data_IF_323682027751
#
_entry.id   IF_323682027751
#
_cell.length_a   1.000
_cell.length_b   1.000
_cell.length_c   1.000
_cell.angle_alpha   90.00
_cell.angle_beta   90.00
_cell.angle_gamma   90.00
#
_symmetry.space_group_name_H-M   'P 1'
#
loop_
_entity.id
_entity.type
_entity.pdbx_description
1 polymer ?
#
# COMPACT_ATOMS: atom_id res chain seq x y z
N UNK A 1 12.32 57.27 -40.02
CA UNK A 1 11.06 56.65 -39.20
C UNK A 1 10.91 55.29 -39.72
N UNK A 2 10.37 54.51 -38.79
CA UNK A 2 9.59 53.09 -39.10
C UNK A 2 10.09 52.00 -39.84
N UNK A 3 10.72 50.94 -39.19
CA UNK A 3 10.51 49.79 -39.60
C UNK A 3 10.94 48.27 -38.78
N UNK A 4 10.00 48.44 -37.71
CA UNK A 4 9.97 47.59 -36.83
C UNK A 4 8.78 47.22 -35.62
N UNK A 5 7.86 46.52 -36.61
CA UNK A 5 6.89 45.83 -35.94
C UNK A 5 6.11 44.92 -36.89
N UNK A 6 7.05 43.61 -36.85
CA UNK A 6 6.47 42.27 -37.63
C UNK A 6 6.91 41.15 -36.87
N UNK A 7 7.42 41.45 -35.94
CA UNK A 7 7.79 40.25 -35.10
C UNK A 7 7.64 39.75 -33.88
N UNK A 8 6.23 40.57 -33.15
CA UNK A 8 5.98 40.66 -31.71
C UNK A 8 4.18 39.63 -32.04
N UNK A 9 3.54 39.67 -33.43
CA UNK A 9 2.61 39.02 -33.23
C UNK A 9 2.83 36.76 -33.38
N UNK A 10 4.34 36.94 -33.72
CA UNK A 10 4.23 35.27 -34.07
C UNK A 10 4.50 34.97 -32.43
N UNK A 11 5.26 35.59 -31.38
CA UNK A 11 5.55 35.39 -30.18
C UNK A 11 4.25 34.77 -29.44
N UNK A 12 2.80 35.67 -29.98
CA UNK A 12 1.70 35.72 -29.11
C UNK A 12 0.92 34.46 -29.39
N UNK A 13 1.50 34.31 -30.96
CA UNK A 13 0.42 32.85 -31.40
C UNK A 13 0.90 31.68 -31.05
N UNK A 14 2.40 31.63 -30.55
CA UNK A 14 2.34 30.73 -29.69
C UNK A 14 2.31 29.97 -28.30
N UNK A 15 1.60 30.90 -27.56
CA UNK A 15 1.19 30.63 -26.36
C UNK A 15 -0.40 30.14 -26.16
N UNK A 16 -1.05 30.42 -27.17
CA UNK A 16 -2.69 29.54 -27.27
C UNK A 16 -2.67 28.01 -27.76
N UNK A 17 -1.48 27.87 -28.47
CA UNK A 17 -1.20 25.80 -28.57
C UNK A 17 -1.09 25.26 -27.58
N UNK A 18 -0.57 26.12 -26.61
CA UNK A 18 -0.11 25.37 -25.56
C UNK A 18 -1.26 24.47 -24.20
N UNK A 19 -3.21 25.19 -24.09
CA UNK A 19 -3.77 24.78 -23.90
C UNK A 19 -4.59 23.01 -24.66
N UNK A 20 -4.16 22.67 -25.84
CA UNK A 20 -4.63 21.54 -25.96
C UNK A 20 -3.42 20.36 -25.88
N UNK A 21 -2.74 20.77 -25.18
CA UNK A 21 -1.22 20.21 -25.40
C UNK A 21 -1.49 18.93 -23.84
N UNK A 22 -2.06 19.75 -22.96
CA UNK A 22 -2.41 19.43 -21.77
C UNK A 22 -3.07 17.74 -21.28
N UNK A 23 -3.84 17.96 -22.26
CA UNK A 23 -4.60 16.58 -21.89
C UNK A 23 -3.81 15.63 -22.89
N UNK A 24 -3.28 15.83 -23.89
CA UNK A 24 -2.70 14.97 -24.83
C UNK A 24 -1.65 13.90 -24.37
N UNK A 25 -1.25 14.31 -23.30
CA UNK A 25 0.07 13.42 -22.71
C UNK A 25 -0.20 12.34 -21.57
N UNK A 26 -1.63 11.82 -21.79
CA UNK A 26 -2.39 11.29 -20.85
C UNK A 26 -2.99 10.33 -21.74
N UNK A 27 -3.20 9.20 -21.25
CA UNK A 27 -3.58 7.85 -22.38
C UNK A 27 -5.09 7.69 -22.07
N UNK A 28 -5.64 8.14 -20.99
CA UNK A 28 -6.96 7.51 -20.77
C UNK A 28 -7.90 8.74 -20.31
N UNK A 29 -9.47 8.93 -20.78
CA UNK A 29 -10.15 9.90 -19.75
C UNK A 29 -11.20 9.04 -19.47
N UNK A 30 -11.70 9.43 -18.53
CA UNK A 30 -13.64 8.87 -17.92
C UNK A 30 -14.33 9.93 -17.61
N UNK A 31 -15.71 10.57 -18.34
CA UNK A 31 -16.49 11.56 -17.89
C UNK A 31 -16.91 11.61 -16.47
N UNK A 32 -17.25 12.53 -15.98
CA UNK A 32 -17.31 12.61 -14.63
C UNK A 32 -18.96 13.24 -14.76
N UNK A 33 -19.97 12.20 -14.37
CA UNK A 33 -21.50 12.94 -14.42
C UNK A 33 -22.32 13.06 -13.32
N UNK A 34 -22.81 14.00 -13.18
CA UNK A 34 -23.81 14.23 -12.05
C UNK A 34 -23.11 15.32 -11.12
N UNK A 35 -22.38 16.04 -11.72
CA UNK A 35 -21.56 17.58 -10.85
C UNK A 35 -23.18 18.20 -10.91
N UNK A 36 -23.37 18.57 -9.72
CA UNK A 36 -24.62 19.73 -9.28
C UNK A 36 -24.13 20.86 -8.38
N UNK A 37 -23.06 20.70 -7.42
CA UNK A 37 -22.51 20.76 -5.82
C UNK A 37 -21.13 21.24 -6.56
N UNK A 38 -20.55 22.46 -5.75
CA UNK A 38 -19.03 22.45 -5.82
C UNK A 38 -17.87 21.64 -5.24
N UNK A 39 -18.50 20.73 -4.27
CA UNK A 39 -17.47 20.01 -3.60
C UNK A 39 -18.49 18.07 -3.93
N UNK A 40 -17.70 17.22 -4.67
CA UNK A 40 -17.78 16.16 -4.91
C UNK A 40 -16.85 15.07 -4.57
N UNK A 41 -17.10 13.91 -4.21
CA UNK A 41 -16.66 12.39 -4.35
C UNK A 41 -16.91 11.94 -5.41
N UNK A 42 -15.79 10.64 -5.58
CA UNK A 42 -16.10 9.16 -6.43
C UNK A 42 -14.89 8.17 -5.67
N UNK A 43 -15.18 6.88 -5.74
CA UNK A 43 -14.02 6.14 -5.73
C UNK A 43 -13.82 5.80 -7.32
N UNK A 44 -12.08 5.22 -7.24
CA UNK A 44 -11.74 4.97 -8.22
C UNK A 44 -11.44 3.76 -8.82
N UNK A 45 -11.83 3.23 -9.81
CA UNK A 45 -12.55 2.17 -10.04
C UNK A 45 -11.19 1.17 -10.42
N UNK A 46 -11.14 -0.66 -10.22
CA UNK A 46 -10.16 -0.59 -10.40
C UNK A 46 -9.20 -0.82 -11.70
N UNK A 47 -9.99 -0.61 -12.63
CA UNK A 47 -9.45 -0.38 -13.86
C UNK A 47 -8.48 0.76 -13.92
N UNK A 48 -8.35 2.14 -12.99
CA UNK A 48 -7.72 3.17 -12.84
C UNK A 48 -6.29 2.53 -12.67
N UNK A 49 -6.22 1.85 -11.86
CA UNK A 49 -5.03 1.06 -11.32
C UNK A 49 -4.12 0.27 -12.46
N UNK A 50 -4.41 0.37 -13.66
CA UNK A 50 -4.05 -0.76 -14.20
C UNK A 50 -3.14 0.14 -15.15
N UNK A 51 -3.37 1.82 -15.47
CA UNK A 51 -2.65 2.42 -16.09
C UNK A 51 -2.49 3.47 -15.48
N UNK A 52 -2.29 3.80 -14.52
CA UNK A 52 -1.66 4.91 -13.51
C UNK A 52 -0.17 4.78 -13.00
N UNK A 53 0.93 5.44 -13.09
CA UNK A 53 2.05 5.48 -12.37
C UNK A 53 1.96 4.54 -10.96
N UNK A 54 3.22 4.32 -10.24
CA UNK A 54 3.46 3.88 -9.08
C UNK A 54 2.66 5.00 -7.88
N UNK A 55 2.80 6.07 -8.02
CA UNK A 55 3.22 7.00 -7.06
C UNK A 55 1.72 7.56 -7.25
N UNK A 56 0.97 7.36 -8.45
CA UNK A 56 -0.52 8.25 -8.68
C UNK A 56 -0.46 9.36 -9.00
N UNK A 57 0.57 10.28 -9.14
CA UNK A 57 0.72 11.04 -10.07
C UNK A 57 0.40 11.66 -11.03
N UNK A 58 0.19 10.33 -11.82
CA UNK A 58 -0.88 10.95 -13.15
C UNK A 58 -1.97 11.08 -13.52
N UNK A 59 -2.49 11.46 -12.76
CA UNK A 59 -4.51 11.59 -12.39
C UNK A 59 -4.48 13.02 -12.32
N UNK A 60 -5.20 13.81 -13.08
CA UNK A 60 -5.99 14.92 -13.19
C UNK A 60 -7.23 14.45 -13.45
N UNK A 61 -8.03 16.07 -12.84
CA UNK A 61 -9.56 16.01 -13.77
C UNK A 61 -9.48 17.75 -14.31
N UNK A 62 -10.07 17.60 -16.04
CA UNK A 62 -9.94 18.48 -16.42
C UNK A 62 -11.78 18.87 -17.03
N UNK A 63 -11.81 19.91 -16.66
CA UNK A 63 -12.64 20.51 -17.16
C UNK A 63 -12.80 21.10 -18.93
N UNK A 64 -13.62 20.80 -19.87
CA UNK A 64 -13.60 20.86 -21.33
C UNK A 64 -14.61 21.75 -21.34
N UNK A 65 -14.47 23.48 -21.85
CA UNK A 65 -14.92 24.65 -21.76
C UNK A 65 -15.02 24.38 -23.53
N UNK A 66 -16.17 25.62 -24.01
CA UNK A 66 -16.13 25.98 -26.05
C UNK A 66 -14.92 27.05 -25.66
N UNK A 67 -13.90 27.06 -24.93
CA UNK A 67 -13.36 28.25 -25.02
C UNK A 67 -11.84 28.04 -24.80
N UNK A 68 -11.70 26.81 -23.26
CA UNK A 68 -10.84 26.75 -22.68
C UNK A 68 -10.68 25.52 -22.01
N UNK A 69 -9.45 24.87 -21.39
CA UNK A 69 -9.22 23.34 -20.67
C UNK A 69 -9.17 24.44 -19.38
N UNK A 70 -9.94 23.97 -17.80
CA UNK A 70 -9.64 24.28 -16.84
C UNK A 70 -9.50 22.77 -15.92
N UNK A 71 -8.48 23.01 -15.43
CA UNK A 71 -8.00 22.10 -13.82
C UNK A 71 -8.85 21.93 -12.69
N UNK A 72 -9.83 20.93 -12.23
CA UNK A 72 -9.92 20.77 -11.06
C UNK A 72 -9.03 20.29 -10.32
N UNK A 73 -9.15 21.21 -9.06
CA UNK A 73 -7.78 20.80 -8.03
C UNK A 73 -8.97 19.18 -7.08
N UNK A 74 -8.25 18.55 -6.61
CA UNK A 74 -9.10 17.37 -5.94
C UNK A 74 -7.83 16.87 -4.86
N UNK A 75 -8.38 16.31 -4.04
CA UNK A 75 -7.84 15.05 -3.10
C UNK A 75 -7.61 13.79 -2.94
N UNK A 76 -6.68 13.32 -3.25
CA UNK A 76 -6.50 11.34 -2.97
C UNK A 76 -7.29 11.15 -1.69
N UNK A 77 -8.34 10.57 -0.93
CA UNK A 77 -8.16 9.86 -0.22
C UNK A 77 -8.10 8.68 0.30
N UNK A 78 -7.54 8.10 0.66
CA UNK A 78 -7.14 6.67 1.28
C UNK A 78 -8.06 5.96 2.45
N UNK A 79 -8.84 5.41 2.32
CA UNK A 79 -9.58 5.40 3.40
C UNK A 79 -9.23 4.05 4.45
N UNK A 80 -7.96 4.41 4.87
CA UNK A 80 -7.10 3.32 5.73
C UNK A 80 -7.59 3.48 6.91
N UNK A 81 -7.61 2.68 7.43
CA UNK A 81 -7.63 2.73 9.35
C UNK A 81 -7.30 3.47 9.99
N UNK A 82 -7.66 3.99 10.84
CA UNK A 82 -7.41 5.15 11.98
C UNK A 82 -7.63 4.15 13.44
N UNK A 83 -6.62 3.77 13.60
CA UNK A 83 -5.89 3.62 15.26
C UNK A 83 -5.91 4.81 16.16
N UNK A 84 -7.01 4.65 16.99
CA UNK A 84 -6.85 6.04 17.94
C UNK A 84 -6.63 5.37 19.29
N UNK A 85 -5.41 4.76 19.83
CA UNK A 85 -5.24 3.82 21.41
C UNK A 85 -5.19 5.09 22.32
N UNK A 86 -6.05 5.31 23.18
CA UNK A 86 -6.21 6.08 24.28
C UNK A 86 -5.48 4.77 25.63
N UNK A 87 -4.17 5.16 25.63
CA UNK A 87 -3.72 4.28 26.99
C UNK A 87 -4.24 4.81 28.23
N UNK A 88 -4.56 3.80 29.77
CA UNK A 88 -5.24 4.28 30.50
C UNK A 88 -4.54 4.10 31.47
N UNK A 89 -4.16 4.90 32.79
CA UNK A 89 -3.57 4.94 34.03
C UNK A 89 -4.09 4.04 35.01
N UNK A 90 -2.76 3.07 35.54
CA UNK A 90 -3.54 2.07 36.11
C UNK A 90 -2.78 1.43 37.40
N UNK A 91 -3.32 0.62 38.47
CA UNK A 91 -2.15 0.45 39.42
C UNK A 91 -1.69 -0.82 39.58
N UNK A 92 -0.97 -1.42 39.47
CA UNK A 92 -0.40 -3.27 40.08
C UNK A 92 -0.73 -2.94 41.33
N UNK A 93 -2.09 -3.52 41.81
CA UNK A 93 -2.07 -3.82 43.44
C UNK A 93 -1.88 -5.25 43.96
N UNK A 94 -1.91 -6.41 43.05
CA UNK A 94 -1.54 -7.30 43.54
C UNK A 94 -0.48 -8.37 42.78
N UNK A 95 0.18 -8.95 43.29
CA UNK A 95 1.19 -9.90 42.56
C UNK A 95 1.68 -10.60 43.08
N UNK A 96 0.66 -12.45 43.27
CA UNK A 96 0.54 -13.07 44.20
C UNK A 96 0.48 -14.40 43.46
N UNK A 97 0.70 -15.45 43.87
CA UNK A 97 0.85 -17.01 43.38
C UNK A 97 0.58 -17.39 44.68
N UNK A 98 -0.35 -18.89 44.28
CA UNK A 98 -0.90 -20.18 44.63
C UNK A 98 -0.12 -21.58 43.74
N UNK A 99 0.70 -22.19 44.56
CA UNK A 99 1.42 -23.45 43.60
C UNK A 99 2.10 -22.93 42.33
N UNK A 100 0.93 -23.21 41.61
CA UNK A 100 1.55 -22.77 39.59
C UNK A 100 0.88 -21.70 39.38
N UNK A 101 -0.03 -21.34 40.00
CA UNK A 101 -1.17 -20.29 39.65
C UNK A 101 -0.74 -19.34 39.70
N UNK A 102 -0.58 -18.20 39.11
CA UNK A 102 -0.18 -16.57 39.47
C UNK A 102 -1.37 -15.68 38.90
N UNK A 103 -1.11 -14.74 39.63
CA UNK A 103 -1.80 -13.99 39.55
C UNK A 103 -1.59 -12.44 39.54
N UNK A 104 -1.97 -11.28 38.73
CA UNK A 104 -1.71 -10.04 38.80
C UNK A 104 -3.22 -9.68 38.62
N UNK A 105 -3.01 -8.25 40.06
CA UNK A 105 -4.63 -7.47 39.71
C UNK A 105 -4.06 -6.34 39.66
N UNK A 106 -4.67 -5.59 38.44
CA UNK A 106 -4.73 -4.00 38.20
C UNK A 106 -6.34 -3.32 39.03
N UNK A 107 -5.95 -2.27 39.13
CA UNK A 107 -6.61 -1.03 39.38
C UNK A 107 -7.06 -0.21 38.66
N UNK A 108 -7.72 0.12 37.80
CA UNK A 108 -8.02 1.07 37.03
C UNK A 108 -8.89 2.11 37.15
N UNK A 109 -8.83 3.51 36.80
CA UNK A 109 -10.26 4.73 37.46
C UNK A 109 -11.60 4.08 36.59
N UNK A 110 -12.46 4.04 37.82
CA UNK A 110 -13.60 3.85 37.12
C UNK A 110 -14.43 4.34 36.05
N UNK A 111 -14.05 5.55 35.79
CA UNK A 111 -14.36 6.11 34.61
C UNK A 111 -14.05 5.68 33.02
N UNK A 112 -13.39 5.23 32.73
CA UNK A 112 -12.68 4.78 31.70
C UNK A 112 -13.21 3.49 31.14
N UNK A 113 -13.35 3.03 29.82
CA UNK A 113 -13.71 1.97 29.36
C UNK A 113 -12.77 1.42 28.78
N UNK A 114 -11.90 0.31 28.58
CA UNK A 114 -11.08 -0.74 28.02
C UNK A 114 -11.23 -1.69 27.07
N UNK A 115 -10.51 -2.16 26.72
CA UNK A 115 -10.74 -3.31 25.34
C UNK A 115 -9.28 -3.93 25.55
N UNK A 116 -7.80 -3.66 25.45
CA UNK A 116 -6.84 -4.15 25.70
C UNK A 116 -5.93 -4.18 26.68
N UNK A 117 -5.10 -5.10 26.85
CA UNK A 117 -3.94 -5.29 27.75
C UNK A 117 -2.94 -6.01 27.49
N UNK A 118 -1.82 -5.58 27.23
CA UNK A 118 -0.65 -5.84 26.75
C UNK A 118 0.08 -6.04 27.77
N UNK A 119 0.83 -7.57 27.81
CA UNK A 119 1.30 -8.08 29.10
C UNK A 119 2.70 -7.84 28.59
N UNK A 120 4.04 -7.51 29.66
CA UNK A 120 5.16 -7.73 29.35
C UNK A 120 5.51 -8.25 30.33
N UNK A 121 6.80 -9.76 29.82
CA UNK A 121 6.92 -10.58 30.27
C UNK A 121 8.45 -10.61 30.03
N UNK A 122 9.58 -10.95 31.20
CA UNK A 122 10.75 -10.77 30.86
C UNK A 122 11.44 -11.94 30.33
N UNK A 123 10.68 -13.46 30.28
CA UNK A 123 10.32 -14.56 30.09
C UNK A 123 10.67 -14.36 28.61
N UNK A 124 11.78 -15.03 27.73
CA UNK A 124 11.98 -15.15 26.47
C UNK A 124 11.24 -16.11 25.70
N UNK A 125 10.87 -17.54 26.62
CA UNK A 125 10.13 -18.77 25.82
C UNK A 125 8.75 -18.94 27.32
N UNK A 126 7.92 -18.90 26.40
CA UNK A 126 6.51 -19.62 27.40
C UNK A 126 5.55 -19.62 26.54
N UNK A 127 4.23 -20.18 26.67
CA UNK A 127 2.78 -20.48 26.59
C UNK A 127 2.11 -20.82 27.69
N UNK A 128 1.19 -19.87 27.81
CA UNK A 128 -0.06 -19.77 28.38
C UNK A 128 -1.03 -19.67 28.59
N UNK A 129 -2.24 -20.31 28.91
CA UNK A 129 -3.18 -19.97 28.65
C UNK A 129 -4.55 -19.55 30.12
N UNK A 130 -4.47 -17.78 30.15
CA UNK A 130 -5.13 -16.56 30.84
C UNK A 130 -6.66 -16.68 30.40
N UNK A 131 -6.68 -16.69 31.94
CA UNK A 131 -8.13 -15.82 32.26
C UNK A 131 -8.34 -14.40 32.63
N UNK A 132 -9.19 -13.79 32.22
CA UNK A 132 -8.90 -12.13 32.36
C UNK A 132 -10.16 -12.14 33.19
N UNK A 133 -10.40 -11.42 34.31
CA UNK A 133 -11.63 -11.57 35.01
C UNK A 133 -11.74 -9.46 35.27
N UNK A 134 -13.20 -9.09 35.61
CA UNK A 134 -13.37 -8.16 35.84
C UNK A 134 -13.92 -8.02 37.69
N UNK A 135 -14.05 -6.92 38.18
CA UNK A 135 -14.96 -6.63 39.34
C UNK A 135 -14.46 -5.29 39.69
N UNK A 136 -15.58 -4.60 40.50
CA UNK A 136 -15.80 -3.69 40.81
C UNK A 136 -15.34 -3.59 42.70
N UNK A 137 -15.40 -4.55 42.89
CA UNK A 137 -14.95 -4.95 44.74
C UNK A 137 -13.97 -5.57 45.07
N UNK A 138 -13.74 -6.57 44.06
CA UNK A 138 -12.69 -7.75 44.57
C UNK A 138 -12.75 -8.93 44.54
N UNK A 139 -14.51 -9.00 45.48
CA UNK A 139 -15.29 -9.89 46.09
C UNK A 139 -16.03 -10.93 44.65
N UNK A 140 -16.26 -10.32 43.98
CA UNK A 140 -17.02 -11.21 42.93
C UNK A 140 -16.38 -10.69 41.57
N UNK A 141 -16.31 -11.98 41.06
CA UNK A 141 -15.39 -11.80 39.56
C UNK A 141 -16.24 -12.33 38.37
N UNK A 142 -16.16 -11.65 37.51
CA UNK A 142 -17.01 -12.07 36.25
C UNK A 142 -15.49 -12.08 34.68
N UNK A 143 -15.94 -13.37 34.55
CA UNK A 143 -14.97 -13.94 33.26
C UNK A 143 -15.14 -12.96 31.91
N UNK A 144 -13.81 -12.55 31.64
CA UNK A 144 -14.23 -11.43 30.47
C UNK A 144 -13.61 -12.51 29.13
N UNK A 145 -12.22 -12.81 29.27
CA UNK A 145 -11.64 -13.78 28.58
C UNK A 145 -11.49 -14.91 29.04
N UNK A 146 -11.56 -16.12 28.43
CA UNK A 146 -11.52 -17.97 28.97
C UNK A 146 -10.46 -18.09 28.00
N UNK A 147 -9.38 -18.41 28.49
CA UNK A 147 -8.30 -19.67 27.85
C UNK A 147 -7.43 -18.55 26.75
N UNK A 148 -7.17 -17.64 26.87
CA UNK A 148 -6.75 -16.81 25.98
C UNK A 148 -5.15 -16.82 25.92
N UNK A 149 -4.43 -17.67 24.71
CA UNK A 149 -3.31 -17.67 25.03
C UNK A 149 -2.38 -16.72 24.48
N UNK A 150 -1.00 -16.51 25.11
CA UNK A 150 -0.24 -16.21 25.50
C UNK A 150 0.63 -16.51 25.13
N UNK A 151 2.05 -16.00 24.26
CA UNK A 151 3.01 -16.82 23.78
C UNK A 151 4.82 -15.79 23.33
N UNK A 152 5.62 -16.61 24.07
CA UNK A 152 6.66 -16.24 22.91
C UNK A 152 8.20 -17.44 23.17
N UNK A 153 8.38 -17.10 21.72
CA UNK A 153 9.20 -18.49 21.36
C UNK A 153 10.10 -17.25 20.67
N UNK A 154 11.35 -17.63 21.09
CA UNK A 154 12.82 -17.11 20.64
C UNK A 154 13.82 -18.05 20.44
N UNK A 155 14.23 -18.38 19.27
CA UNK A 155 15.10 -19.31 18.62
C UNK A 155 16.10 -18.35 17.31
N UNK A 156 16.46 -19.68 16.91
CA UNK A 156 17.61 -18.93 16.05
C UNK A 156 17.04 -18.84 14.92
N UNK A 157 15.06 -19.10 14.65
CA UNK A 157 14.58 -19.15 13.61
C UNK A 157 13.05 -18.29 13.65
N UNK A 158 12.76 -18.06 14.68
CA UNK A 158 11.77 -17.65 15.19
C UNK A 158 12.17 -16.54 16.47
N UNK A 159 11.45 -15.20 16.12
CA UNK A 159 11.67 -14.24 17.35
C UNK A 159 10.05 -14.00 17.25
N UNK A 160 9.06 -14.16 17.88
CA UNK A 160 7.69 -14.29 18.13
C UNK A 160 7.13 -13.73 19.44
N UNK A 161 6.20 -13.05 19.82
CA UNK A 161 6.10 -12.24 20.78
C UNK A 161 4.66 -12.35 20.71
N UNK A 162 3.32 -12.67 21.05
CA UNK A 162 2.08 -12.10 21.55
C UNK A 162 1.32 -12.21 22.88
N UNK A 163 1.37 -11.33 23.40
CA UNK A 163 1.16 -11.48 24.82
C UNK A 163 -0.18 -10.28 25.09
N UNK A 164 -0.84 -10.06 24.11
CA UNK A 164 -2.09 -8.89 23.66
C UNK A 164 -3.46 -9.81 24.32
N UNK A 165 -3.99 -9.01 25.03
CA UNK A 165 -5.19 -9.52 25.73
C UNK A 165 -6.56 -8.80 24.68
N UNK A 166 -7.49 -9.27 24.01
CA UNK A 166 -8.09 -8.24 23.31
C UNK A 166 -9.47 -8.59 23.61
N UNK A 167 -10.41 -8.24 23.75
CA UNK A 167 -11.68 -8.01 24.58
C UNK A 167 -12.60 -7.17 24.47
N UNK A 168 -14.10 -7.60 23.90
CA UNK A 168 -15.12 -6.35 24.21
C UNK A 168 -15.15 -5.29 25.20
N UNK A 169 -15.22 -4.46 24.76
CA UNK A 169 -15.45 -2.76 26.02
C UNK A 169 -15.94 -3.41 27.28
N UNK A 170 -14.98 -3.09 28.18
CA UNK A 170 -15.41 -3.68 30.00
C UNK A 170 -14.73 -2.40 30.31
N UNK A 171 -15.63 -2.33 31.93
CA UNK A 171 -15.79 -1.11 32.41
C UNK A 171 -16.07 -1.77 33.90
N UNK A 172 -14.81 -2.12 34.46
CA UNK A 172 -14.47 -2.53 35.58
C UNK A 172 -13.65 -1.96 36.53
N UNK A 173 -13.25 -1.24 38.15
CA UNK A 173 -12.43 -1.07 38.47
C UNK A 173 -11.34 -1.97 38.43
N UNK A 174 -11.48 -3.18 38.66
CA UNK A 174 -10.60 -4.24 39.02
C UNK A 174 -10.44 -5.33 37.80
N UNK A 175 -9.29 -5.19 37.70
CA UNK A 175 -8.99 -6.45 36.20
C UNK A 175 -7.90 -7.52 37.06
N UNK A 176 -8.24 -8.60 37.05
CA UNK A 176 -7.49 -9.58 37.43
C UNK A 176 -6.92 -10.94 36.43
N UNK A 177 -5.72 -11.11 36.03
CA UNK A 177 -5.21 -11.88 35.19
C UNK A 177 -4.35 -13.32 35.93
N UNK A 178 -4.99 -14.44 35.43
CA UNK A 178 -4.88 -15.38 36.11
C UNK A 178 -3.96 -16.81 35.33
N UNK A 179 -3.10 -17.36 35.36
CA UNK A 179 -2.39 -18.43 34.39
C UNK A 179 -2.20 -19.30 35.33
N UNK A 180 -1.70 -20.68 35.14
CA UNK A 180 -1.23 -22.28 35.13
C UNK A 180 -0.04 -21.74 34.33
N UNK A 181 1.72 -21.87 35.41
CA UNK A 181 2.69 -21.81 34.63
C UNK A 181 3.55 -22.85 35.81
N UNK A 182 4.29 -24.03 35.06
CA UNK A 182 5.05 -24.32 36.12
C UNK A 182 6.79 -23.63 35.73
N UNK A 183 6.67 -22.64 35.17
CA UNK A 183 8.18 -21.41 34.56
C UNK A 183 7.44 -20.02 35.75
N UNK A 184 7.94 -19.55 36.73
CA UNK A 184 7.83 -18.37 37.28
C UNK A 184 7.99 -17.25 36.35
N UNK A 185 7.10 -16.48 36.55
CA UNK A 185 6.64 -15.64 35.35
C UNK A 185 7.58 -14.65 36.28
N UNK A 186 8.19 -13.71 35.15
CA UNK A 186 8.99 -12.72 34.83
C UNK A 186 8.15 -11.47 34.64
N UNK A 187 7.36 -11.18 35.08
CA UNK A 187 6.48 -9.68 35.02
C UNK A 187 7.17 -8.53 35.05
N UNK A 188 7.54 -7.62 33.90
CA UNK A 188 8.13 -6.73 34.20
C UNK A 188 6.60 -5.42 34.13
N UNK A 189 5.54 -5.45 33.38
CA UNK A 189 4.66 -4.49 33.36
C UNK A 189 3.28 -4.45 32.57
N UNK A 190 2.66 -3.66 32.25
CA UNK A 190 1.55 -3.93 31.40
C UNK A 190 0.90 -2.76 30.74
N UNK A 191 0.58 -2.61 29.27
CA UNK A 191 -0.10 -1.55 28.93
C UNK A 191 -1.63 -1.82 28.78
N UNK A 192 -2.58 -0.82 29.30
CA UNK A 192 -3.60 -0.83 29.54
C UNK A 192 -4.91 0.36 28.53
N UNK A 193 -5.11 -0.23 27.73
CA UNK A 193 -5.60 0.74 26.36
C UNK A 193 -7.04 0.94 26.50
N UNK A 194 -7.75 1.91 25.84
CA UNK A 194 -8.83 2.03 24.82
C UNK A 194 -8.16 2.28 23.60
N UNK A 195 -8.76 0.52 22.65
CA UNK A 195 -8.38 0.82 21.23
C UNK A 195 -9.50 1.38 20.29
N UNK A 196 -9.75 2.67 20.05
CA UNK A 196 -10.78 2.98 19.14
C UNK A 196 -10.14 2.76 17.66
N UNK A 197 -10.95 2.07 17.08
CA UNK A 197 -10.63 1.89 15.49
C UNK A 197 -11.89 2.51 14.46
N UNK A 198 -11.43 3.70 13.41
CA UNK A 198 -12.20 3.47 12.78
C UNK A 198 -11.67 2.61 11.83
N UNK A 199 -12.71 1.70 11.03
CA UNK A 199 -12.12 0.63 10.26
C UNK A 199 -11.92 1.13 8.93
N UNK A 200 -11.09 0.54 8.17
CA UNK A 200 -10.89 0.89 6.71
C UNK A 200 -11.80 0.45 6.09
N UNK A 201 -12.08 0.84 4.80
CA UNK A 201 -12.68 0.25 3.46
C UNK A 201 -11.75 -0.46 2.86
N UNK A 202 -12.14 -1.48 2.22
CA UNK A 202 -11.37 -2.34 1.44
C UNK A 202 -12.07 -3.03 0.28
N UNK A 203 -11.43 -2.80 -1.05
CA UNK A 203 -11.76 -3.49 -1.86
C UNK A 203 -11.35 -5.01 -2.25
N UNK A 204 -12.08 -6.00 -2.26
CA UNK A 204 -11.24 -7.65 -2.28
C UNK A 204 -11.10 -7.55 -3.66
N UNK A 205 -9.39 -8.01 -4.12
CA UNK A 205 -8.91 -7.99 -5.34
C UNK A 205 -8.96 -9.57 -5.76
N UNK A 206 -9.51 -9.73 -7.07
CA UNK A 206 -9.46 -11.34 -7.61
C UNK A 206 -8.19 -11.65 -8.05
N UNK A 207 -7.99 -13.00 -7.06
CA UNK A 207 -6.98 -13.55 -7.19
C UNK A 207 -7.34 -14.33 -8.46
N UNK A 208 -6.61 -14.52 -9.95
CA UNK A 208 -6.32 -15.30 -10.82
C UNK A 208 -6.02 -16.63 -11.11
N UNK A 209 -4.78 -16.40 -10.41
CA UNK A 209 -4.19 -17.75 -9.94
C UNK A 209 -3.52 -18.20 -8.65
N UNK A 210 -3.30 -19.15 -7.75
CA UNK A 210 -2.61 -19.13 -6.58
C UNK A 210 -1.92 -20.55 -6.57
N UNK A 211 -0.66 -20.64 -6.85
CA UNK A 211 0.20 -21.71 -7.24
C UNK A 211 1.40 -21.77 -6.08
N UNK A 212 1.32 -23.17 -5.57
CA UNK A 212 2.52 -23.21 -4.24
C UNK A 212 3.20 -24.63 -4.64
N UNK A 213 4.44 -23.86 -4.48
CA UNK A 213 6.34 -24.59 -4.90
C UNK A 213 6.52 -24.77 -3.38
N UNK A 214 8.03 -25.72 -3.63
CA UNK A 214 9.15 -26.32 -2.72
C UNK A 214 10.32 -26.22 -3.09
N UNK A 215 11.06 -25.00 -2.44
CA UNK A 215 12.53 -25.30 -2.95
C UNK A 215 13.27 -26.11 -1.79
N UNK A 216 13.42 -27.26 -2.15
CA UNK A 216 13.93 -28.69 -1.33
C UNK A 216 15.39 -27.99 -0.91
N UNK A 217 16.16 -27.15 -1.79
CA UNK A 217 17.35 -26.99 -1.51
C UNK A 217 17.58 -25.74 -0.09
N UNK A 218 17.04 -25.24 -0.55
CA UNK A 218 16.30 -23.71 0.71
C UNK A 218 15.12 -24.27 1.31
N UNK A 219 14.85 -25.32 1.62
CA UNK A 219 14.11 -25.51 2.39
C UNK A 219 12.85 -24.51 2.97
N UNK A 220 12.34 -24.28 1.55
CA UNK A 220 11.26 -22.96 1.71
C UNK A 220 9.85 -23.36 0.60
N UNK A 221 8.84 -22.69 1.12
CA UNK A 221 7.78 -23.15 0.25
C UNK A 221 7.51 -21.53 -0.35
N UNK A 222 7.31 -21.57 -1.23
CA UNK A 222 6.99 -20.65 -2.32
C UNK A 222 5.80 -20.29 -3.02
N UNK A 223 4.64 -19.49 -2.39
CA UNK A 223 3.49 -19.38 -2.92
C UNK A 223 3.53 -18.30 -3.66
N UNK A 224 3.01 -18.47 -5.25
CA UNK A 224 2.54 -17.44 -6.20
C UNK A 224 1.45 -17.20 -6.09
N UNK A 225 0.99 -15.34 -6.11
CA UNK A 225 -0.24 -15.30 -6.17
C UNK A 225 -0.42 -14.47 -7.66
N UNK A 226 -1.09 -14.50 -8.20
CA UNK A 226 -1.74 -13.49 -9.19
C UNK A 226 -2.98 -13.29 -9.73
N UNK A 227 -2.93 -11.63 -9.57
CA UNK A 227 -4.11 -11.15 -9.25
C UNK A 227 -4.50 -10.88 -11.04
N UNK A 228 -5.92 -10.70 -10.82
CA UNK A 228 -6.58 -10.04 -12.36
C UNK A 228 -6.43 -9.41 -13.26
N UNK A 229 -5.79 -8.01 -12.47
CA UNK A 229 -5.57 -6.98 -12.74
C UNK A 229 -4.31 -5.97 -11.81
N UNK A 230 -3.78 -4.93 -12.34
CA UNK A 230 -2.77 -4.14 -11.58
C UNK A 230 -3.83 -3.27 -10.71
N UNK A 231 -3.07 -3.56 -8.99
CA UNK A 231 -4.32 -3.55 -8.16
C UNK A 231 -3.84 -2.60 -6.85
N UNK A 232 -4.12 -1.79 -6.45
CA UNK A 232 -3.30 -1.16 -5.05
C UNK A 232 -3.67 -2.40 -3.72
N UNK A 233 -2.59 -3.10 -2.98
CA UNK A 233 -2.80 -4.31 -2.15
C UNK A 233 -2.42 -3.77 -1.19
N UNK A 234 -2.79 -3.59 -0.24
CA UNK A 234 -2.21 -3.44 1.42
C UNK A 234 -2.47 -4.45 2.74
N UNK A 235 -3.38 -5.81 2.54
CA UNK A 235 -3.52 -6.63 2.89
C UNK A 235 -3.80 -8.06 2.67
N UNK A 236 -2.90 -9.00 3.09
CA UNK A 236 -3.15 -10.29 2.59
C UNK A 236 -3.62 -10.83 3.54
N UNK A 237 -4.18 -11.90 3.21
CA UNK A 237 -4.82 -13.28 4.57
C UNK A 237 -4.32 -14.59 3.93
N UNK A 238 -4.01 -15.52 4.47
CA UNK A 238 -3.68 -16.79 3.99
C UNK A 238 -4.37 -17.89 4.52
N UNK A 239 -5.07 -18.56 4.28
CA UNK A 239 -6.22 -19.45 5.01
C UNK A 239 -5.05 -20.79 5.00
N UNK A 240 -5.01 -21.08 6.12
CA UNK A 240 -3.50 -22.67 6.84
C UNK A 240 -4.23 -23.44 7.43
N UNK A 241 -4.71 -24.93 6.33
CA UNK A 241 -5.27 -25.76 7.20
C UNK A 241 -4.65 -26.78 8.03
N UNK A 242 -4.12 -26.55 8.40
CA UNK A 242 -3.03 -27.56 9.24
C UNK A 242 -3.81 -27.46 10.66
N UNK A 243 -3.84 -28.90 11.13
CA UNK A 243 -4.25 -28.92 12.69
C UNK A 243 -3.08 -29.04 13.99
N UNK A 244 -2.08 -28.85 13.07
CA UNK A 244 -0.78 -28.50 14.21
C UNK A 244 -0.53 -27.45 14.53
N UNK A 245 0.27 -26.83 15.66
CA UNK A 245 0.94 -25.43 15.84
C UNK A 245 2.29 -25.53 14.62
N UNK A 246 2.35 -24.05 14.63
CA UNK A 246 3.32 -23.91 13.79
C UNK A 246 3.58 -22.08 13.65
N UNK A 247 5.14 -22.13 13.79
CA UNK A 247 5.54 -20.52 13.95
C UNK A 247 7.05 -20.51 13.03
N UNK A 248 6.06 -19.85 11.21
CA UNK A 248 7.24 -20.00 10.48
C UNK A 248 7.72 -18.51 9.61
N UNK A 249 8.73 -18.06 9.92
CA UNK A 249 8.90 -17.15 9.58
C UNK A 249 8.81 -17.19 7.99
N UNK A 250 7.84 -15.67 7.63
CA UNK A 250 7.61 -15.72 6.03
C UNK A 250 8.37 -14.34 5.87
N UNK A 251 8.12 -14.23 4.03
CA UNK A 251 8.73 -12.86 3.22
C UNK A 251 7.54 -12.78 2.24
N UNK A 252 7.02 -11.36 2.74
CA UNK A 252 5.94 -11.14 1.42
C UNK A 252 6.67 -10.30 0.31
N UNK A 253 6.58 -10.55 -0.66
CA UNK A 253 7.45 -9.99 -2.15
C UNK A 253 6.17 -9.72 -2.80
N UNK A 254 6.59 -8.71 -3.58
CA UNK A 254 5.62 -8.23 -4.89
C UNK A 254 6.64 -7.53 -6.27
N UNK A 255 6.63 -8.40 -7.40
CA UNK A 255 6.98 -7.95 -8.68
C UNK A 255 6.99 -6.61 -8.85
N UNK A 256 7.79 -5.99 -8.63
CA UNK A 256 8.37 -4.25 -9.06
C UNK A 256 8.58 -4.04 -10.25
N UNK A 257 9.22 -4.82 -11.06
CA UNK A 257 9.65 -4.59 -12.74
C UNK A 257 9.15 -5.81 -13.02
N UNK A 258 9.54 -6.27 -14.84
CA UNK A 258 9.69 -7.08 -15.56
C UNK A 258 10.54 -6.78 -16.67
N UNK A 259 11.53 -8.12 -16.85
CA UNK A 259 12.03 -7.60 -18.24
C UNK A 259 11.73 -9.01 -18.95
N UNK A 260 11.35 -9.07 -20.75
CA UNK A 260 10.88 -9.71 -21.52
C UNK A 260 12.17 -10.70 -21.78
N UNK A 261 12.84 -11.55 -21.28
CA UNK A 261 13.57 -12.56 -22.03
C UNK A 261 13.13 -13.65 -23.32
N UNK A 262 13.94 -14.15 -23.71
CA UNK A 262 13.54 -15.70 -24.91
C UNK A 262 13.00 -16.26 -24.12
N UNK A 263 13.41 -16.91 -22.78
CA UNK A 263 12.76 -17.69 -21.85
C UNK A 263 11.05 -17.63 -21.66
N UNK A 264 11.08 -15.93 -21.58
CA UNK A 264 9.88 -15.85 -20.67
C UNK A 264 10.32 -14.38 -20.00
N UNK A 265 8.83 -14.16 -19.03
CA UNK A 265 9.20 -12.87 -18.87
C UNK A 265 10.06 -13.15 -17.30
N UNK A 266 11.05 -12.23 -16.92
CA UNK A 266 11.92 -12.11 -15.69
C UNK A 266 10.94 -11.38 -14.74
N UNK A 267 10.56 -11.54 -13.52
CA UNK A 267 10.01 -10.46 -12.93
C UNK A 267 11.33 -10.27 -11.47
N UNK A 268 11.45 -8.74 -11.48
CA UNK A 268 12.05 -8.70 -10.29
C UNK A 268 11.19 -7.73 -9.00
N UNK A 269 11.25 -8.81 -7.90
CA UNK A 269 10.82 -8.65 -6.52
C UNK A 269 11.55 -7.61 -5.75
N UNK A 270 10.25 -7.25 -4.80
CA UNK A 270 11.01 -6.34 -3.55
C UNK A 270 9.91 -7.05 -2.50
N UNK A 271 10.71 -6.62 -1.47
CA UNK A 271 10.10 -7.26 -0.02
C UNK A 271 9.03 -6.23 0.47
N UNK A 272 7.85 -6.42 0.52
CA UNK A 272 6.82 -5.66 1.41
C UNK A 272 6.59 -5.58 2.72
N UNK A 273 6.82 -6.90 3.22
CA UNK A 273 6.94 -6.93 4.79
C UNK A 273 7.76 -8.51 5.37
N UNK A 274 7.88 -8.47 6.09
CA UNK A 274 8.26 -10.17 7.26
C UNK A 274 7.27 -10.36 8.31
N UNK A 275 6.67 -11.26 8.41
CA UNK A 275 6.10 -11.34 9.83
C UNK A 275 6.45 -13.13 9.81
N UNK A 276 5.27 -14.02 10.76
CA UNK A 276 5.51 -15.19 11.21
C UNK A 276 4.22 -16.00 10.98
N UNK A 277 3.72 -16.28 9.94
CA UNK A 277 2.92 -17.36 9.99
C UNK A 277 2.78 -18.20 11.46
N UNK A 278 1.33 -17.97 11.85
CA UNK A 278 1.23 -19.03 13.16
C UNK A 278 0.19 -19.43 13.16
N UNK A 279 -0.46 -20.72 14.78
CA UNK A 279 -1.86 -21.34 14.72
C UNK A 279 -2.49 -20.32 15.87
N UNK A 280 -2.40 -19.84 16.54
CA UNK A 280 -2.56 -18.77 17.32
C UNK A 280 -3.19 -17.42 17.00
N UNK A 281 -2.88 -16.56 16.30
CA UNK A 281 -3.94 -15.67 15.15
C UNK A 281 -4.05 -15.90 13.83
N UNK A 282 -5.16 -14.96 13.54
CA UNK A 282 -5.29 -15.50 11.58
C UNK A 282 -4.16 -14.65 10.94
N UNK A 283 -4.14 -15.32 10.41
CA UNK A 283 -2.87 -14.82 9.67
C UNK A 283 -3.04 -14.07 8.38
N UNK A 284 -3.89 -12.72 9.32
CA UNK A 284 -4.19 -11.89 8.31
C UNK A 284 -2.58 -10.14 8.35
N UNK A 285 -2.19 -9.84 7.38
CA UNK A 285 -1.32 -9.27 7.48
C UNK A 285 -1.50 -7.63 6.82
N UNK A 286 -0.71 -6.55 7.09
CA UNK A 286 -1.43 -5.35 6.84
C UNK A 286 -0.03 -4.48 6.44
N UNK A 287 0.05 -3.83 5.70
CA UNK A 287 1.11 -3.27 4.60
C UNK A 287 1.42 -1.88 4.10
N UNK A 288 2.03 -1.33 3.79
CA UNK A 288 2.21 -0.09 3.01
C UNK A 288 1.54 -0.19 1.56
N UNK A 289 0.25 0.59 1.05
CA UNK A 289 -0.72 0.36 -0.18
C UNK A 289 0.98 0.00 -1.34
N UNK A 290 0.67 -0.86 -2.42
CA UNK A 290 1.97 -0.71 -3.30
C UNK A 290 0.07 -1.17 -4.52
N UNK A 291 0.78 -0.71 -5.81
CA UNK A 291 0.71 -1.24 -6.91
C UNK A 291 0.84 -2.69 -7.65
N UNK A 292 0.51 -3.44 -7.58
CA UNK A 292 0.93 -4.64 -8.08
C UNK A 292 -0.35 -5.37 -8.46
N UNK A 293 0.40 -6.96 -9.71
CA UNK A 293 -0.35 -8.13 -10.20
C UNK A 293 -0.02 -8.92 -9.70
N UNK A 294 1.49 -9.07 -9.34
CA UNK A 294 2.22 -10.79 -8.79
C UNK A 294 2.91 -10.11 -7.03
N UNK A 295 2.08 -11.15 -6.59
CA UNK A 295 3.33 -11.82 -4.92
C UNK A 295 3.65 -12.54 -5.02
N UNK A 296 4.66 -12.61 -4.39
CA UNK A 296 5.46 -14.18 -3.65
C UNK A 296 5.24 -13.92 -2.20
N UNK A 297 4.71 -15.17 -1.83
CA UNK A 297 5.03 -15.84 -0.31
C UNK A 297 6.06 -16.14 -0.29
N UNK A 298 7.05 -16.19 0.65
CA UNK A 298 7.93 -16.94 0.79
C UNK A 298 7.95 -17.88 2.38
N UNK A 299 8.00 -19.03 2.31
CA UNK A 299 7.82 -19.34 3.73
C UNK A 299 8.97 -20.45 4.25
N UNK A 300 9.89 -19.67 5.19
CA UNK A 300 10.91 -21.09 5.29
C UNK A 300 10.37 -21.83 6.31
N UNK A 301 10.56 -23.52 5.53
CA UNK A 301 10.16 -24.70 6.23
C UNK A 301 10.90 -25.17 7.25
N UNK A 302 12.26 -24.92 7.15
CA UNK A 302 13.38 -25.32 7.63
C UNK A 302 13.26 -27.24 7.37
N UNK A 303 13.09 -28.09 8.69
CA UNK A 303 12.88 -29.84 8.54
C UNK A 303 11.56 -30.29 9.00
N UNK A 304 10.76 -28.84 8.69
CA UNK A 304 9.22 -29.30 9.42
C UNK A 304 8.70 -29.75 7.97
N UNK A 305 7.44 -29.96 8.07
CA UNK A 305 6.45 -30.43 6.64
C UNK A 305 6.06 -29.31 6.24
N UNK A 306 5.94 -28.69 4.60
CA UNK A 306 5.15 -27.57 4.18
C UNK A 306 3.60 -27.52 5.27
N UNK A 307 3.00 -26.19 4.91
CA UNK A 307 2.08 -25.69 5.29
C UNK A 307 0.99 -25.78 4.45
N UNK A 308 -0.29 -26.67 4.64
CA UNK A 308 -1.44 -26.65 3.82
C UNK A 308 -2.00 -25.30 3.57
N UNK A 309 -1.90 -24.64 2.60
CA UNK A 309 -2.28 -23.30 2.33
C UNK A 309 -3.40 -23.84 1.23
N UNK A 310 -4.54 -23.02 1.82
CA UNK A 310 -6.03 -23.69 0.91
C UNK A 310 -5.96 -22.62 0.25
N UNK A 311 -6.49 -20.94 0.52
CA UNK A 311 -6.48 -20.08 -0.70
C UNK A 311 -5.93 -19.05 0.32
N UNK A 312 -5.48 -17.59 -0.65
CA UNK A 312 -5.78 -16.46 0.39
C UNK A 312 -6.56 -15.32 -0.61
N UNK A 313 -6.50 -14.42 0.57
CA UNK A 313 -7.40 -13.34 0.12
C UNK A 313 -6.29 -12.10 0.23
N UNK A 314 -6.90 -10.95 -1.16
CA UNK A 314 -5.92 -10.17 -1.18
C UNK A 314 -6.76 -9.15 -1.13
N UNK A 315 -6.24 -7.75 -0.46
CA UNK A 315 -7.61 -6.05 -0.12
C UNK A 315 -6.73 -5.06 -0.80
N UNK A 316 -7.26 -4.14 -1.01
CA UNK A 316 -6.58 -3.06 -1.09
C UNK A 316 -7.75 -1.29 -0.44
N UNK A 317 -7.25 -0.63 0.35
CA UNK A 317 -7.83 0.46 0.39
C UNK A 317 -8.69 1.18 -0.26
N UNK A 318 -9.86 1.40 -0.33
CA UNK A 318 -10.64 2.11 -0.81
C UNK A 318 -9.53 3.64 -1.59
N UNK A 319 -10.24 4.12 -2.61
CA UNK A 319 -9.27 5.12 -3.21
C UNK A 319 -10.11 6.06 -3.38
N UNK A 320 -10.41 7.14 -2.72
CA UNK A 320 -11.58 8.23 -2.77
C UNK A 320 -10.49 9.48 -3.21
N UNK A 321 -11.43 10.24 -4.64
CA UNK A 321 -11.46 11.45 -5.07
C UNK A 321 -12.28 12.65 -4.10
N UNK A 322 -12.30 13.49 -3.89
CA UNK A 322 -12.77 14.55 -3.40
C UNK A 322 -12.28 15.90 -4.50
N UNK A 323 -12.85 16.03 -4.91
CA UNK A 323 -12.67 17.19 -6.37
C UNK A 323 -13.65 18.24 -5.91
N UNK A 324 -13.15 19.64 -6.20
CA UNK A 324 -13.25 21.49 -6.17
C UNK A 324 -14.05 21.78 -7.18
N UNK A 325 -15.41 21.79 -7.95
CA UNK A 325 -15.47 22.08 -9.49
C UNK A 325 -16.07 23.89 -9.43
N UNK A 326 -15.26 24.69 -9.80
CA UNK A 326 -15.63 26.04 -9.89
C UNK A 326 -16.15 26.53 -11.12
N UNK A 327 -16.34 25.66 -12.34
CA UNK A 327 -17.24 27.11 -13.57
C UNK A 327 -17.61 25.06 -14.16
N UNK A 328 -18.82 25.76 -14.88
CA UNK A 328 -19.40 25.10 -15.75
C UNK A 328 -19.14 24.71 -16.75
N UNK A 329 -18.67 23.22 -17.04
CA UNK A 329 -17.37 22.68 -17.90
C UNK A 329 -18.14 21.20 -17.70
N UNK A 330 -17.45 20.39 -19.16
CA UNK A 330 -17.54 19.00 -18.87
C UNK A 330 -16.14 18.48 -18.38
N UNK A 331 -16.38 17.86 -17.34
CA UNK A 331 -15.06 17.38 -16.51
C UNK A 331 -15.05 16.04 -17.18
N UNK A 332 -13.65 15.63 -16.99
CA UNK A 332 -13.11 14.27 -17.07
C UNK A 332 -12.16 14.23 -15.76
N UNK A 333 -11.89 12.57 -15.42
CA UNK A 333 -11.00 11.84 -14.99
C UNK A 333 -9.49 11.72 -15.91
N UNK A 334 -8.40 12.07 -16.34
CA UNK A 334 -7.93 11.77 -16.79
C UNK A 334 -6.33 11.19 -16.45
N UNK A 335 -6.12 9.89 -16.87
CA UNK A 335 -4.68 9.37 -16.49
C UNK A 335 -3.90 8.42 -17.58
N UNK A 336 -2.66 8.41 -16.93
CA UNK A 336 -1.79 7.13 -17.92
C UNK A 336 -0.74 8.03 -18.35
N UNK A 337 -0.19 9.12 -17.88
CA UNK A 337 1.13 9.48 -18.34
C UNK A 337 2.32 9.41 -16.97
N UNK A 338 2.97 8.86 -17.59
CA UNK A 338 4.62 8.27 -17.00
C UNK A 338 5.50 9.48 -16.78
N UNK A 339 5.12 10.70 -16.81
CA UNK A 339 5.76 11.79 -17.05
C UNK A 339 5.17 12.96 -15.95
N UNK A 340 4.22 12.55 -15.63
CA UNK A 340 3.49 13.61 -14.79
C UNK A 340 4.08 13.41 -13.33
N UNK A 341 3.89 14.81 -13.12
CA UNK A 341 4.05 15.13 -11.44
C UNK A 341 3.25 15.25 -10.12
N UNK A 342 3.19 14.72 -9.01
CA UNK A 342 2.33 14.60 -7.98
C UNK A 342 1.41 16.45 -8.45
N UNK A 343 0.04 16.57 -8.40
CA UNK A 343 -0.64 17.86 -8.45
C UNK A 343 -0.53 18.60 -6.92
N UNK A 344 -0.33 20.12 -6.65
CA UNK A 344 0.02 20.48 -5.37
C UNK A 344 -1.33 21.62 -5.51
N UNK A 345 -1.90 21.34 -4.93
CA UNK A 345 -3.20 22.33 -5.08
C UNK A 345 -3.49 23.20 -3.35
N UNK A 346 -4.05 24.02 -3.10
CA UNK A 346 -3.79 24.64 -1.82
C UNK A 346 -5.08 23.95 -1.08
N UNK A 347 -6.34 23.23 -1.69
CA UNK A 347 -7.08 22.13 -1.09
C UNK A 347 -6.82 21.37 -0.31
N UNK A 348 -5.21 20.95 -0.29
CA UNK A 348 -4.86 20.01 0.79
C UNK A 348 -4.90 20.53 2.24
N UNK A 349 -4.16 22.06 2.26
CA UNK A 349 -4.17 22.98 3.03
C UNK A 349 -5.14 23.19 4.01
N UNK A 350 -6.59 23.52 3.36
CA UNK A 350 -7.74 23.66 3.85
C UNK A 350 -9.10 22.59 4.32
N UNK A 351 -8.44 21.42 4.32
CA UNK A 351 -8.84 20.21 4.00
C UNK A 351 -10.48 20.13 5.37
N UNK A 352 -10.15 21.18 6.39
CA UNK A 352 -10.58 21.47 7.61
C UNK A 352 -12.37 22.11 6.54
N UNK A 353 -11.95 22.76 5.94
CA UNK A 353 -12.92 23.67 4.86
C UNK A 353 -14.26 22.71 3.85
N UNK A 354 -13.62 21.51 3.89
CA UNK A 354 -14.78 20.86 3.01
C UNK A 354 -15.62 20.19 3.46
N UNK A 355 -16.88 20.12 3.12
CA UNK A 355 -18.25 19.57 4.07
C UNK A 355 -17.72 18.23 4.19
N UNK A 356 -18.30 17.99 5.59
CA UNK A 356 -18.55 16.72 5.86
C UNK A 356 -19.56 15.84 4.87
N UNK A 357 -20.32 16.07 4.63
CA UNK A 357 -21.43 15.21 3.77
C UNK A 357 -21.41 16.15 2.06
N UNK A 358 -20.47 14.80 1.24
CA UNK A 358 -19.90 14.78 -0.07
C UNK A 358 -21.13 13.99 -1.13
N UNK A 359 -21.94 14.93 -1.83
CA UNK A 359 -22.61 14.42 -3.41
C UNK A 359 -22.02 13.39 -3.96
N UNK A 360 -22.02 11.93 -4.37
CA UNK A 360 -20.73 11.29 -4.98
C UNK A 360 -21.41 11.56 -6.68
N UNK A 361 -20.14 11.70 -7.24
CA UNK A 361 -20.67 12.13 -8.66
C UNK A 361 -20.27 10.22 -8.81
N UNK A 362 -20.59 9.83 -10.58
CA UNK A 362 -21.01 8.91 -11.10
C UNK A 362 -19.29 8.63 -12.42
N UNK A 363 -18.37 7.94 -12.63
CA UNK A 363 -17.57 7.98 -13.57
C UNK A 363 -18.23 7.38 -14.71
N UNK A 364 -17.89 8.01 -16.01
CA UNK A 364 -18.34 6.82 -17.23
C UNK A 364 -17.25 5.84 -17.10
N UNK A 365 -17.65 5.45 -19.44
CA UNK A 365 -16.55 4.02 -19.24
C UNK A 365 -15.32 5.40 -19.64
N UNK A 366 -13.69 4.49 -19.74
CA UNK A 366 -12.91 4.23 -20.19
C UNK A 366 -12.34 4.86 -21.63
N UNK A 367 -12.37 6.06 -21.99
CA UNK A 367 -12.09 6.86 -23.44
C UNK A 367 -10.44 6.60 -23.38
N UNK A 368 -9.77 6.02 -24.68
CA UNK A 368 -8.42 6.30 -24.90
C UNK A 368 -8.55 7.33 -25.03
N UNK A 369 -6.96 8.56 -25.14
CA UNK A 369 -7.06 9.64 -25.61
C UNK A 369 -6.03 9.16 -26.81
N UNK A 370 -6.80 10.04 -28.14
CA UNK A 370 -5.90 10.13 -29.28
C UNK A 370 -4.10 10.59 -29.17
N UNK A 371 -3.07 10.53 -29.11
CA UNK A 371 -2.18 10.73 -29.17
C UNK A 371 -1.57 11.18 -30.64
N UNK A 372 -1.38 12.94 -30.68
CA UNK A 372 -0.74 12.93 -32.36
C UNK A 372 0.12 12.13 -32.10
N UNK A 373 0.24 11.63 -33.13
CA UNK A 373 1.62 11.18 -34.05
C UNK A 373 2.98 11.92 -34.05
N UNK A 374 3.51 12.06 -33.05
CA UNK A 374 4.96 12.55 -33.10
C UNK A 374 5.53 12.10 -34.33
N UNK A 375 5.96 12.73 -35.95
CA UNK A 375 6.99 12.30 -36.30
C UNK A 375 8.38 11.90 -35.81
N UNK A 376 8.34 10.22 -35.95
CA UNK A 376 9.93 10.13 -35.33
C UNK A 376 10.70 10.60 -36.24
N UNK A 377 11.40 11.58 -35.57
CA UNK A 377 12.38 12.56 -36.46
C UNK A 377 13.62 11.22 -36.51
N UNK A 378 13.93 10.87 -37.28
CA UNK A 378 14.60 9.50 -37.83
C UNK A 378 16.26 10.31 -36.99
N UNK A 379 16.77 8.83 -36.32
CA UNK A 379 17.97 8.98 -36.28
C UNK A 379 19.16 9.52 -36.92
N UNK A 380 19.87 10.57 -36.69
CA UNK A 380 20.95 11.20 -37.67
C UNK A 380 21.94 9.75 -38.77
N UNK A 381 21.69 8.68 -38.30
CA UNK A 381 22.48 7.64 -38.71
C UNK A 381 21.29 7.11 -39.76
N UNK A 382 20.38 7.38 -39.56
CA UNK A 382 19.10 6.99 -40.60
C UNK A 382 19.21 7.60 -42.12
N UNK A 383 20.14 9.00 -42.07
CA UNK A 383 19.72 10.48 -43.13
C UNK A 383 20.89 9.64 -43.87
N UNK A 384 20.81 9.52 -45.06
CA UNK A 384 21.90 8.86 -45.79
C UNK A 384 22.80 9.87 -46.20
N UNK A 385 22.03 11.14 -46.46
CA UNK A 385 23.09 12.35 -46.14
C UNK A 385 23.98 12.21 -45.85
N UNK A 386 23.98 12.76 -44.04
CA UNK A 386 24.65 12.51 -42.98
C UNK A 386 26.02 11.67 -43.00
N UNK A 387 25.41 10.15 -43.47
CA UNK A 387 26.36 9.49 -43.90
C UNK A 387 27.26 8.92 -44.88
N UNK A 388 26.55 9.90 -45.74
CA UNK A 388 27.72 10.21 -47.23
C UNK A 388 28.34 11.53 -46.43
N UNK A 389 27.89 12.35 -45.91
CA UNK A 389 29.14 12.91 -45.60
C UNK A 389 30.39 12.46 -44.36
N UNK A 390 29.97 12.00 -43.61
CA UNK A 390 30.87 11.20 -42.75
C UNK A 390 31.69 10.32 -43.73
N UNK A 391 31.19 9.69 -44.31
CA UNK A 391 32.26 8.75 -45.32
C UNK A 391 33.48 10.00 -46.17
N UNK A 392 32.80 10.71 -46.40
CA UNK A 392 33.51 11.32 -47.49
C UNK A 392 34.40 12.16 -46.52
N UNK A 393 34.60 12.33 -45.20
CA UNK A 393 34.75 12.88 -43.66
C UNK A 393 36.46 12.45 -44.05
N UNK A 394 36.01 10.85 -43.71
CA UNK A 394 36.34 9.91 -43.53
C UNK A 394 37.48 9.64 -44.54
N UNK A 395 36.95 9.64 -45.85
CA UNK A 395 37.76 9.06 -47.09
C UNK A 395 38.65 10.43 -47.36
N UNK A 396 38.59 11.27 -46.80
CA UNK A 396 39.62 13.06 -46.95
C UNK A 396 40.94 12.62 -46.25
N UNK A 397 40.02 12.36 -44.89
CA UNK A 397 41.01 12.51 -43.65
C UNK A 397 42.12 10.99 -44.06
N UNK A 398 41.68 9.69 -44.46
CA UNK A 398 42.68 8.90 -44.74
C UNK A 398 43.49 9.36 -45.87
N UNK A 399 43.00 9.83 -46.93
CA UNK A 399 43.75 10.26 -48.51
C UNK A 399 44.57 11.33 -47.85
N UNK A 400 44.39 12.29 -46.94
CA UNK A 400 44.97 13.04 -46.57
C UNK A 400 46.15 12.47 -45.52
N UNK A 401 46.31 11.35 -44.61
CA UNK A 401 47.37 11.00 -44.42
C UNK A 401 47.98 9.95 -45.16
N UNK A 402 47.37 9.45 -46.24
CA UNK A 402 48.50 8.72 -47.13
C UNK A 402 49.02 9.27 -48.36
N UNK A 403 48.77 10.61 -48.44
CA UNK A 403 49.63 11.69 -49.14
C UNK A 403 50.59 12.54 -48.29
N UNK A 404 50.18 12.43 -46.98
CA UNK A 404 51.55 13.05 -45.86
C UNK A 404 52.44 12.15 -45.40
N UNK A 405 52.22 10.76 -46.12
CA UNK A 405 52.87 9.80 -45.56
C UNK A 405 53.81 9.45 -47.07
N UNK A 406 52.54 9.77 -48.10
CA UNK A 406 53.95 9.96 -49.80
C UNK A 406 55.20 11.00 -49.77
N UNK A 407 54.94 12.31 -48.78
CA UNK A 407 55.32 13.48 -49.23
C UNK A 407 57.06 13.71 -47.89
N UNK A 408 56.80 12.48 -47.42
CA UNK A 408 57.81 12.34 -46.30
C UNK A 408 58.84 11.11 -47.03
N UNK A 409 59.38 11.70 -48.07
CA UNK A 409 60.73 10.79 -48.01
C UNK A 409 62.35 11.08 -48.06
#
# INVERSE_FOLDING_TARGET
>A
MMKRTKTSLLVSLLFSAVALAQIGDYNTKREIMGITDQWHSFELPPSVFTKVSDNLADIRIYGITPKDTIEAPYLLRIEREKHIQKEIDFELINTTNKQQDHYYTFEVPTKETLNGILLNFKNENFDWKVILEGSQEQSNWFTILKDARILAIKNEQTDYRFTQLNFPNAKYRYYRIAFHSGLTPRFKGANIYLDDRIEAKYNTIHIDNLESSQDKDKKQTILQIVLDQRAPISFLSLDIANDFDYYRSFQLQYAHDSVATEKGWKYNYRTLTRGTLNSVEKNEFTFNSVLAKRLRVIIEDHDNQPLNIKNATAKGYVHQIIARFTGKAEYFLVYGNENAHLPNYDIVHTSKNIPSSLTQVSLGEAIPIPKKQEDKIAPLFENKFWLWTVMGVTILVLGGFTLKMMTKK
#
